data_IF_589444161335
#
_entry.id   IF_589444161335
#
_cell.length_a   1.000
_cell.length_b   1.000
_cell.length_c   1.000
_cell.angle_alpha   90.00
_cell.angle_beta   90.00
_cell.angle_gamma   90.00
#
_symmetry.space_group_name_H-M   'P 1'
#
loop_
_entity.id
_entity.type
_entity.pdbx_description
1 polymer ?
#
# COMPACT_ATOMS: atom_id res chain seq x y z
N UNK A 1 -18.43 27.38 28.01
CA UNK A 1 -18.30 25.85 27.10
C UNK A 1 -19.59 26.03 26.10
N UNK A 2 -19.07 25.86 25.17
CA UNK A 2 -19.93 26.25 23.44
C UNK A 2 -20.25 25.04 22.80
N UNK A 3 -22.05 24.85 22.63
CA UNK A 3 -22.16 23.29 22.15
C UNK A 3 -21.93 23.47 20.47
N UNK A 4 -21.05 22.21 20.14
CA UNK A 4 -21.07 22.14 18.63
C UNK A 4 -22.16 21.92 18.31
N UNK A 5 -22.56 22.10 17.06
CA UNK A 5 -23.47 21.58 16.09
C UNK A 5 -23.19 20.37 15.21
N UNK A 6 -23.68 19.22 15.78
CA UNK A 6 -23.40 17.69 15.23
C UNK A 6 -23.34 18.01 13.85
N UNK A 7 -24.09 18.58 12.99
CA UNK A 7 -23.89 19.26 11.50
C UNK A 7 -22.59 19.46 10.67
N UNK A 8 -21.97 20.28 12.05
CA UNK A 8 -20.31 20.53 11.21
C UNK A 8 -19.32 19.04 10.88
N UNK A 9 -19.70 18.33 11.71
CA UNK A 9 -19.27 16.89 11.67
C UNK A 9 -19.31 16.31 10.51
N UNK A 10 -18.65 15.93 9.12
CA UNK A 10 -18.55 15.60 8.12
C UNK A 10 -18.80 13.59 8.68
N UNK A 11 -19.86 13.26 7.79
CA UNK A 11 -20.17 11.79 7.47
C UNK A 11 -19.01 11.22 7.01
N UNK A 12 -18.53 10.77 7.68
CA UNK A 12 -16.93 9.59 7.16
C UNK A 12 -17.70 7.97 7.35
N UNK A 13 -17.93 7.09 6.13
CA UNK A 13 -18.03 5.79 6.29
C UNK A 13 -17.19 5.07 6.11
N UNK A 14 -16.70 3.94 7.47
CA UNK A 14 -15.96 3.50 7.73
C UNK A 14 -16.64 1.93 7.29
N UNK A 15 -15.46 1.33 6.56
CA UNK A 15 -15.64 -0.41 6.53
C UNK A 15 -14.69 -1.20 7.91
N UNK A 16 -16.05 -1.86 8.33
CA UNK A 16 -15.29 -2.31 9.44
C UNK A 16 -14.62 -3.92 9.26
N UNK A 17 -13.64 -4.07 10.04
CA UNK A 17 -12.77 -4.86 10.10
C UNK A 17 -13.37 -6.34 10.17
N UNK A 18 -13.00 -7.47 8.94
CA UNK A 18 -13.53 -8.21 9.06
C UNK A 18 -13.25 -9.47 10.52
N UNK A 19 -13.93 -9.91 11.42
CA UNK A 19 -14.26 -10.44 12.39
C UNK A 19 -12.99 -11.63 12.29
N UNK A 20 -12.77 -12.45 11.77
CA UNK A 20 -11.88 -13.58 11.28
C UNK A 20 -10.61 -13.13 10.88
N UNK A 21 -10.44 -11.69 10.79
CA UNK A 21 -8.84 -10.81 10.41
C UNK A 21 -7.77 -10.76 10.98
N UNK A 22 -6.90 -12.14 10.88
CA UNK A 22 -5.94 -11.90 11.80
C UNK A 22 -4.71 -11.23 11.10
N UNK A 23 -4.07 -10.21 11.83
CA UNK A 23 -2.91 -9.65 11.21
C UNK A 23 -1.39 -9.69 11.27
N UNK A 24 -1.41 -10.97 11.99
CA UNK A 24 -0.33 -11.73 12.46
C UNK A 24 -0.25 -13.60 11.22
N UNK A 25 -1.91 -13.56 10.98
CA UNK A 25 -1.81 -14.90 9.60
C UNK A 25 -1.34 -13.74 8.51
N UNK A 26 -0.43 -15.14 7.71
CA UNK A 26 -0.36 -14.63 6.43
C UNK A 26 -1.45 -14.38 5.24
N UNK A 27 -2.66 -15.23 5.34
CA UNK A 27 -3.65 -15.47 4.65
C UNK A 27 -4.10 -14.23 4.78
N UNK A 28 -4.30 -13.26 5.49
CA UNK A 28 -5.05 -11.87 5.62
C UNK A 28 -4.08 -10.82 5.03
N UNK A 29 -2.74 -11.28 4.60
CA UNK A 29 -1.89 -9.57 4.17
C UNK A 29 -2.03 -9.24 2.77
N UNK A 30 -3.07 -9.72 2.29
CA UNK A 30 -3.99 -8.96 0.60
C UNK A 30 -5.13 -7.89 1.38
N UNK A 31 -5.78 -8.37 2.47
CA UNK A 31 -6.66 -7.82 3.11
C UNK A 31 -5.93 -6.57 4.27
N UNK A 32 -5.13 -6.81 4.58
CA UNK A 32 -4.57 -5.89 5.17
C UNK A 32 -3.90 -4.64 4.17
N UNK A 33 -3.20 -5.34 3.07
CA UNK A 33 -2.68 -4.13 2.05
C UNK A 33 -3.52 -3.56 1.67
N UNK A 34 -4.82 -4.12 1.02
CA UNK A 34 -5.77 -3.43 0.25
C UNK A 34 -6.78 -2.13 1.33
N UNK A 35 -6.31 -2.55 2.61
CA UNK A 35 -6.98 -1.52 2.98
C UNK A 35 -6.34 -0.09 3.76
N UNK A 36 -4.84 -0.18 3.49
CA UNK A 36 -3.96 0.57 4.03
C UNK A 36 -4.03 1.34 2.66
N UNK A 37 -3.82 0.69 1.58
CA UNK A 37 -4.08 1.64 -0.06
C UNK A 37 -5.09 2.73 0.06
N UNK A 38 -6.37 2.12 0.51
CA UNK A 38 -7.16 2.87 1.12
C UNK A 38 -6.99 4.19 1.98
N UNK A 39 -6.59 4.10 2.88
CA UNK A 39 -6.15 4.90 4.39
C UNK A 39 -5.14 6.14 3.84
N UNK A 40 -4.18 5.39 2.60
CA UNK A 40 -3.09 6.19 2.00
C UNK A 40 -3.48 7.24 1.00
N UNK A 41 -4.77 6.68 0.26
CA UNK A 41 -5.45 7.71 -0.29
C UNK A 41 -6.18 8.75 -0.19
N UNK A 42 -6.61 8.26 1.69
CA UNK A 42 -7.52 9.17 2.04
C UNK A 42 -6.75 10.68 2.74
N UNK A 43 -5.69 10.27 3.24
CA UNK A 43 -4.58 10.95 4.41
C UNK A 43 -3.57 11.82 3.35
N UNK A 44 -2.84 13.14 3.52
CA UNK A 44 -2.16 13.59 3.56
C UNK A 44 -0.88 13.06 3.81
N UNK A 45 -0.37 12.60 4.84
CA UNK A 45 0.83 11.48 5.21
C UNK A 45 0.64 10.47 3.70
N UNK A 46 -0.18 9.40 3.30
CA UNK A 46 -0.06 8.67 2.66
C UNK A 46 0.16 8.88 1.40
N UNK A 47 -0.88 10.15 1.20
CA UNK A 47 -0.69 10.43 -0.24
C UNK A 47 1.14 10.96 -0.53
N UNK A 48 1.60 11.35 0.38
CA UNK A 48 3.25 11.81 0.41
C UNK A 48 3.84 10.60 0.36
N UNK A 49 3.40 9.65 0.83
CA UNK A 49 4.43 8.62 0.91
C UNK A 49 4.08 7.24 -0.38
N UNK A 50 2.91 7.92 -1.05
CA UNK A 50 2.79 7.01 -2.32
C UNK A 50 3.97 7.72 -3.47
N UNK A 51 3.56 8.99 -3.34
CA UNK A 51 3.66 10.07 -4.46
C UNK A 51 5.66 9.63 -4.12
N UNK A 52 6.35 9.46 -3.02
CA UNK A 52 7.53 9.29 -2.88
C UNK A 52 7.34 7.92 -3.32
N UNK A 53 7.53 6.71 -3.13
CA UNK A 53 7.72 5.34 -3.75
C UNK A 53 7.10 5.12 -5.33
N UNK A 54 6.71 6.33 -5.64
CA UNK A 54 6.27 5.99 -7.31
C UNK A 54 7.47 6.95 -8.00
N UNK A 55 7.86 8.17 -7.47
CA UNK A 55 9.51 8.89 -7.75
C UNK A 55 10.33 7.70 -7.44
N UNK A 56 10.60 6.74 -6.41
CA UNK A 56 11.79 5.97 -6.60
C UNK A 56 12.02 5.19 -7.30
N UNK A 57 10.55 4.59 -7.73
CA UNK A 57 10.70 3.70 -8.92
C UNK A 57 10.49 4.30 -9.89
N UNK A 58 10.68 5.69 -10.27
CA UNK A 58 10.28 6.49 -11.73
C UNK A 58 8.89 6.06 -12.19
N UNK A 59 8.11 5.62 -11.39
CA UNK A 59 6.59 4.85 -11.84
C UNK A 59 6.50 3.80 -12.69
N UNK A 60 7.03 2.58 -12.36
CA UNK A 60 7.96 1.93 -13.03
C UNK A 60 7.60 0.37 -12.34
N UNK A 61 6.89 -0.49 -12.39
CA UNK A 61 6.56 -1.37 -11.59
C UNK A 61 7.57 -2.68 -11.96
N UNK A 62 8.33 -3.17 -10.63
CA UNK A 62 9.51 -3.72 -10.93
C UNK A 62 9.22 -5.29 -11.07
N UNK A 63 7.56 -5.44 -11.32
CA UNK A 63 7.44 -6.93 -11.80
C UNK A 63 7.54 -7.55 -12.98
N UNK A 64 7.02 -5.97 -13.64
CA UNK A 64 6.63 -6.21 -15.38
C UNK A 64 7.50 -5.40 -15.58
N UNK A 65 8.14 -4.64 -15.17
CA UNK A 65 9.03 -3.26 -15.85
C UNK A 65 8.24 -2.20 -16.92
N UNK A 66 6.88 -2.14 -16.96
CA UNK A 66 6.05 -1.34 -17.31
C UNK A 66 5.61 -0.41 -16.51
N UNK A 67 4.94 1.28 -16.94
CA UNK A 67 4.89 2.51 -16.52
C UNK A 67 3.82 2.35 -15.57
N UNK A 68 3.81 1.93 -14.56
CA UNK A 68 2.25 2.61 -13.40
C UNK A 68 1.58 4.00 -13.92
N UNK A 69 0.54 3.56 -14.56
CA UNK A 69 -0.96 4.95 -15.06
C UNK A 69 -1.77 4.84 -14.21
N UNK A 70 -2.40 6.12 -14.36
CA UNK A 70 -3.74 6.30 -13.42
C UNK A 70 -4.94 4.90 -14.12
N UNK A 71 -4.53 4.30 -15.86
CA UNK A 71 -5.85 3.70 -15.74
C UNK A 71 -5.19 2.24 -15.59
N UNK A 72 -4.03 1.91 -15.45
CA UNK A 72 -3.88 0.36 -14.72
C UNK A 72 -3.95 1.01 -13.12
N UNK A 73 -3.56 1.39 -12.15
CA UNK A 73 -3.89 1.75 -10.92
C UNK A 73 -2.39 0.94 -10.57
N UNK A 74 -2.52 1.17 -9.13
CA UNK A 74 -1.24 0.69 -8.24
C UNK A 74 -1.83 0.14 -7.08
N UNK A 75 -1.11 -1.33 -6.59
CA UNK A 75 -1.18 -1.65 -5.10
C UNK A 75 0.05 -1.14 -4.26
N UNK A 76 -0.19 -1.25 -3.00
CA UNK A 76 0.97 -1.03 -2.25
C UNK A 76 1.71 -2.64 -1.40
N UNK A 77 2.29 -2.83 -2.34
CA UNK A 77 3.15 -4.43 -1.55
C UNK A 77 4.13 -4.24 -0.96
N UNK A 78 3.92 -4.91 0.73
CA UNK A 78 5.39 -4.81 1.76
C UNK A 78 6.12 -6.44 1.09
N UNK A 79 7.42 -5.70 0.84
CA UNK A 79 8.43 -6.59 0.42
C UNK A 79 8.59 -7.97 1.34
N UNK A 80 9.04 -7.73 3.02
CA UNK A 80 8.68 -8.75 3.82
C UNK A 80 7.68 -8.50 4.81
N UNK A 81 6.67 -9.54 4.57
CA UNK A 81 5.23 -9.33 4.81
C UNK A 81 5.26 -9.30 6.41
N UNK A 82 3.99 -8.37 7.03
CA UNK A 82 4.12 -7.87 8.38
C UNK A 82 3.81 -8.92 9.26
N UNK A 83 3.11 -9.94 8.77
CA UNK A 83 3.07 -11.07 9.42
C UNK A 83 4.65 -12.17 10.14
N UNK A 84 5.66 -11.57 8.25
CA UNK A 84 6.70 -12.45 8.98
C UNK A 84 8.01 -11.64 9.64
N UNK A 85 7.46 -10.24 10.41
CA UNK A 85 8.34 -9.88 10.66
C UNK A 85 8.82 -8.14 9.96
N UNK A 86 8.19 -8.21 8.82
CA UNK A 86 8.39 -6.76 7.95
C UNK A 86 7.59 -5.67 8.84
N UNK A 87 8.22 -4.52 8.48
CA UNK A 87 8.77 -3.31 8.89
C UNK A 87 7.05 -2.26 7.88
N UNK A 88 6.50 -1.95 8.64
CA UNK A 88 5.53 -0.62 8.09
C UNK A 88 6.60 0.62 7.67
N UNK A 89 7.57 0.63 6.98
CA UNK A 89 8.26 1.39 6.75
C UNK A 89 8.30 1.83 5.51
N UNK A 90 8.99 2.74 4.29
CA UNK A 90 9.00 2.98 3.11
C UNK A 90 9.79 2.04 2.70
N UNK A 91 11.00 1.17 2.86
CA UNK A 91 11.90 1.26 3.02
C UNK A 91 11.48 -0.71 2.51
N UNK A 92 10.04 -1.19 3.24
CA UNK A 92 9.93 -2.72 2.80
C UNK A 92 8.79 -2.43 1.80
N UNK A 93 8.29 -1.36 1.02
CA UNK A 93 6.90 -1.00 0.46
C UNK A 93 7.57 -0.44 -0.96
N UNK A 94 6.55 -1.26 -1.71
CA UNK A 94 6.67 -1.00 -3.63
C UNK A 94 5.40 -1.67 -3.64
N UNK A 95 5.60 -0.44 -4.86
CA UNK A 95 3.85 0.04 -5.97
C UNK A 95 4.18 -1.36 -7.39
N UNK A 96 2.79 -1.79 -7.22
CA UNK A 96 2.64 -3.23 -8.21
C UNK A 96 1.81 -2.43 -8.66
N UNK A 97 1.25 -3.13 -10.08
CA UNK A 97 0.10 -3.05 -10.51
C UNK A 97 -0.53 -3.89 -10.02
N UNK A 98 -1.83 -3.84 -9.78
CA UNK A 98 -3.16 -5.24 -9.56
C UNK A 98 -2.86 -6.09 -9.99
N UNK A 99 -2.67 -6.49 -10.97
CA UNK A 99 -2.42 -7.88 -11.82
C UNK A 99 -1.30 -8.62 -11.20
N UNK A 100 -0.21 -7.76 -11.28
CA UNK A 100 1.52 -8.06 -10.67
C UNK A 100 1.97 -8.32 -9.25
N UNK A 101 0.69 -7.53 -8.39
CA UNK A 101 0.61 -7.76 -6.80
C UNK A 101 0.06 -9.17 -6.81
N UNK A 102 -1.21 -9.55 -7.61
CA UNK A 102 -1.75 -10.80 -7.08
C UNK A 102 -0.28 -11.68 -7.61
N UNK A 103 -0.36 -11.68 -8.81
CA UNK A 103 1.00 -12.94 -9.21
C UNK A 103 1.74 -13.31 -7.91
N UNK A 104 2.56 -11.88 -7.75
CA UNK A 104 3.49 -12.11 -6.38
C UNK A 104 3.50 -12.99 -4.94
N UNK A 105 1.76 -12.58 -4.44
CA UNK A 105 0.78 -13.68 -3.51
C UNK A 105 0.77 -15.19 -4.19
N UNK A 106 -0.12 -15.22 -5.45
CA UNK A 106 -0.32 -16.54 -5.93
C UNK A 106 1.08 -17.40 -6.18
N UNK A 107 2.19 -16.99 -6.76
CA UNK A 107 3.47 -17.64 -6.66
C UNK A 107 4.46 -17.00 -5.44
N UNK A 108 4.48 -16.76 -4.52
CA UNK A 108 5.55 -16.64 -3.11
C UNK A 108 6.14 -16.02 -4.08
N UNK A 109 6.50 -14.82 -4.56
CA UNK A 109 7.33 -14.37 -5.15
C UNK A 109 8.50 -13.06 -4.67
N UNK A 110 9.66 -13.54 -4.65
CA UNK A 110 10.12 -11.95 -3.57
C UNK A 110 10.39 -10.89 -4.99
N UNK A 111 9.78 -9.81 -4.26
CA UNK A 111 9.65 -8.70 -5.10
C UNK A 111 10.76 -7.65 -3.89
N UNK A 112 12.17 -7.63 -4.75
CA UNK A 112 13.12 -6.35 -4.73
C UNK A 112 12.76 -4.66 -5.22
N UNK A 113 13.35 -3.81 -4.23
CA UNK A 113 13.03 -2.81 -4.69
C UNK A 113 14.05 -2.74 -5.71
N UNK A 114 13.62 -1.86 -6.98
CA UNK A 114 15.33 -1.23 -8.35
C UNK A 114 15.62 -0.33 -7.16
N UNK A 115 16.92 -0.43 -7.58
CA UNK A 115 18.34 0.36 -7.07
C UNK A 115 18.68 1.52 -6.98
N UNK A 116 18.27 2.51 -5.98
CA UNK A 116 18.35 3.63 -6.15
C UNK A 116 19.32 4.21 -6.94
N UNK A 117 18.99 5.15 -8.75
CA UNK A 117 19.98 5.58 -9.03
C UNK A 117 21.23 6.71 -8.97
N UNK A 118 21.04 6.78 -7.66
CA UNK A 118 21.58 8.07 -6.73
C UNK A 118 23.12 6.96 -6.91
N UNK A 119 24.03 7.89 -7.29
CA UNK A 119 25.75 7.07 -7.50
C UNK A 119 26.08 7.74 -6.22
N UNK A 120 27.43 7.25 -6.21
CA UNK A 120 28.16 7.52 -5.26
C UNK A 120 29.24 8.48 -4.78
#
# INVERSE_FOLDING_TARGET
MTLLRASRIPIQRHVKVKAEANPFDPAWEIYFEKRLDIQMVDKLKGKRQLLRLWREQKGICPVCNQKITQRTGWHSHHIIWRSMGGSDTQENRVLLHPNCHSQVHSQKLTVEKPRPSRGV
#
